data_IF_440055874426
#
_entry.id   IF_440055874426
#
_cell.length_a   1.000
_cell.length_b   1.000
_cell.length_c   1.000
_cell.angle_alpha   90.00
_cell.angle_beta   90.00
_cell.angle_gamma   90.00
#
_symmetry.space_group_name_H-M   'P 1'
#
loop_
_entity.id
_entity.type
_entity.pdbx_description
1 polymer ?
#
# COMPACT_ATOMS: atom_id res chain seq x y z
N UNK A 1 10.83 -1.86 85.34
CA UNK A 1 11.75 -0.72 86.11
C UNK A 1 12.82 -0.50 84.75
N UNK A 2 12.99 0.00 83.95
CA UNK A 2 13.12 1.66 84.55
C UNK A 2 13.30 2.89 82.97
N UNK A 3 12.26 3.71 82.88
CA UNK A 3 12.55 5.10 82.67
C UNK A 3 13.11 5.16 81.59
N UNK A 4 12.21 6.34 80.84
CA UNK A 4 12.72 7.29 79.66
C UNK A 4 13.54 8.24 80.22
N UNK A 5 14.60 8.99 80.03
CA UNK A 5 14.99 10.31 79.33
C UNK A 5 15.15 10.92 78.54
N UNK A 6 14.14 11.76 78.06
CA UNK A 6 14.37 13.22 77.05
C UNK A 6 15.10 14.00 77.99
N UNK A 7 16.07 14.94 76.67
CA UNK A 7 16.97 15.73 77.49
C UNK A 7 17.96 16.10 76.34
N UNK A 8 18.02 17.69 75.95
CA UNK A 8 17.80 18.75 75.71
C UNK A 8 18.27 19.19 74.73
N UNK A 9 17.39 20.30 73.61
CA UNK A 9 17.97 21.41 72.55
C UNK A 9 18.34 22.60 73.34
N UNK A 10 19.30 23.40 73.11
CA UNK A 10 19.16 24.96 72.98
C UNK A 10 20.00 25.22 71.36
N UNK A 11 18.67 26.21 70.87
CA UNK A 11 18.87 26.92 70.77
C UNK A 11 20.04 28.24 70.21
N UNK A 12 20.19 29.08 69.16
CA UNK A 12 19.49 30.23 68.87
C UNK A 12 19.91 30.60 67.34
N UNK A 13 18.77 31.19 66.45
CA UNK A 13 18.96 31.92 65.47
C UNK A 13 20.27 32.11 64.68
N UNK A 14 20.20 33.21 63.70
CA UNK A 14 19.16 33.26 62.75
C UNK A 14 20.24 33.85 61.04
N UNK A 15 19.42 33.88 60.17
CA UNK A 15 19.53 34.90 59.05
C UNK A 15 20.62 35.15 57.88
N UNK A 16 20.21 34.50 56.74
CA UNK A 16 19.90 35.10 55.58
C UNK A 16 20.98 34.46 54.28
N UNK A 17 20.21 33.64 53.49
CA UNK A 17 19.66 34.62 52.22
C UNK A 17 20.63 33.97 51.29
N UNK A 18 19.70 32.97 50.32
CA UNK A 18 19.96 33.03 48.92
C UNK A 18 21.30 33.13 47.89
N UNK A 19 21.48 32.28 47.14
CA UNK A 19 21.47 31.86 46.03
C UNK A 19 22.09 30.48 45.51
N UNK A 20 21.04 29.92 44.29
CA UNK A 20 21.48 29.77 43.27
C UNK A 20 21.77 28.35 43.09
N UNK A 21 21.05 27.36 42.95
CA UNK A 21 21.53 25.87 41.62
C UNK A 21 21.49 25.83 40.73
N UNK A 22 22.78 25.97 40.42
CA UNK A 22 23.08 25.55 38.92
C UNK A 22 24.49 25.05 38.28
N UNK A 23 24.44 24.29 38.39
CA UNK A 23 25.27 23.26 37.70
C UNK A 23 24.75 21.86 36.92
N UNK A 24 23.97 22.12 36.03
CA UNK A 24 23.72 20.59 35.46
C UNK A 24 23.80 21.54 34.00
N UNK A 25 25.08 21.75 32.97
CA UNK A 25 24.99 22.10 31.80
C UNK A 25 25.92 21.28 31.21
N UNK A 26 25.89 20.68 29.94
CA UNK A 26 26.29 20.12 29.19
C UNK A 26 26.41 18.68 28.59
N UNK A 27 25.33 18.23 28.60
CA UNK A 27 24.56 17.11 27.38
C UNK A 27 23.61 17.86 26.90
N UNK A 28 23.35 18.63 26.26
CA UNK A 28 22.19 19.00 25.29
C UNK A 28 22.88 18.39 23.80
N UNK A 29 22.28 16.71 23.45
CA UNK A 29 22.79 16.28 22.55
C UNK A 29 21.73 16.88 22.01
N UNK A 30 21.53 17.95 20.79
CA UNK A 30 20.39 18.49 20.26
C UNK A 30 19.77 17.38 19.19
N UNK A 31 19.16 16.15 19.62
CA UNK A 31 18.85 15.32 18.61
C UNK A 31 17.59 16.52 17.95
N UNK A 32 18.51 17.02 16.82
CA UNK A 32 17.50 17.54 15.42
C UNK A 32 16.53 16.36 14.98
N UNK A 33 15.36 16.98 16.30
CA UNK A 33 14.23 15.74 15.83
C UNK A 33 13.84 15.58 14.19
N UNK A 34 14.82 15.28 12.88
CA UNK A 34 13.60 14.98 12.07
C UNK A 34 12.25 14.26 12.16
N UNK A 35 11.60 15.38 12.05
CA UNK A 35 9.78 14.58 11.70
C UNK A 35 10.13 13.68 10.63
N UNK A 36 10.39 13.00 10.89
CA UNK A 36 10.30 11.72 9.93
C UNK A 36 8.39 11.73 9.67
N UNK A 37 7.73 12.32 8.86
CA UNK A 37 6.56 12.52 8.26
C UNK A 37 6.10 10.55 8.43
N UNK A 38 5.58 9.93 9.37
CA UNK A 38 4.77 9.43 8.89
C UNK A 38 4.62 8.87 7.99
N UNK A 39 4.94 7.72 6.97
CA UNK A 39 4.28 7.73 5.69
C UNK A 39 3.10 6.99 5.55
N UNK A 40 2.76 8.54 4.88
CA UNK A 40 1.25 8.34 4.78
C UNK A 40 0.19 6.71 4.36
N UNK A 41 -0.51 6.44 5.01
CA UNK A 41 -1.09 4.93 5.55
C UNK A 41 -1.49 5.10 3.87
N UNK A 42 -1.37 4.05 3.39
CA UNK A 42 -2.18 3.83 1.60
C UNK A 42 -3.73 4.05 1.81
N UNK A 43 -3.68 4.91 0.55
CA UNK A 43 -5.33 4.65 0.27
C UNK A 43 -5.98 4.05 -0.29
N UNK A 44 -7.11 3.32 0.52
CA UNK A 44 -8.13 2.31 -0.11
C UNK A 44 -9.62 3.24 -1.07
N UNK A 45 -10.02 2.33 -1.48
CA UNK A 45 -11.70 2.97 -2.59
C UNK A 45 -12.52 2.86 -1.07
N UNK A 46 -13.44 3.61 -1.68
CA UNK A 46 -15.61 3.26 -0.86
C UNK A 46 -15.71 2.07 -1.45
N UNK A 47 -15.40 1.27 -2.31
CA UNK A 47 -15.40 -0.39 -2.42
C UNK A 47 -14.40 -1.27 -1.83
N UNK A 48 -14.96 -2.39 -1.74
CA UNK A 48 -14.15 -3.37 -1.31
C UNK A 48 -15.24 -5.37 -1.09
N UNK A 49 -14.18 -5.94 -1.12
CA UNK A 49 -14.79 -7.39 -0.88
C UNK A 49 -16.00 -6.78 0.34
N UNK A 50 -16.89 -7.94 0.33
CA UNK A 50 -17.29 -8.01 1.86
C UNK A 50 -16.49 -8.61 3.34
N UNK A 51 -15.62 -9.49 3.31
CA UNK A 51 -15.08 -10.03 3.41
C UNK A 51 -13.52 -9.57 3.62
N UNK A 52 -12.65 -9.51 4.25
CA UNK A 52 -10.72 -9.58 3.82
C UNK A 52 -10.42 -10.80 3.51
N UNK A 53 -11.31 -11.59 2.58
CA UNK A 53 -10.22 -12.49 1.53
C UNK A 53 -11.54 -13.11 0.19
N UNK A 54 -10.89 -13.64 -0.75
CA UNK A 54 -11.19 -13.66 -2.26
C UNK A 54 -11.09 -14.88 -2.68
N UNK A 55 -11.41 -15.29 -3.83
CA UNK A 55 -11.06 -16.48 -4.51
C UNK A 55 -10.20 -16.22 -5.87
N UNK A 56 -9.08 -16.75 -6.16
CA UNK A 56 -8.09 -16.42 -7.04
C UNK A 56 -8.23 -17.61 -7.93
N UNK A 57 -8.26 -17.03 -9.37
CA UNK A 57 -7.31 -18.29 -10.17
C UNK A 57 -6.26 -17.74 -11.00
N UNK A 58 -5.42 -18.62 -11.37
CA UNK A 58 -4.07 -18.26 -11.77
C UNK A 58 -4.16 -19.08 -13.00
N UNK A 59 -4.33 -18.57 -14.72
CA UNK A 59 -4.74 -19.01 -15.79
C UNK A 59 -3.09 -19.09 -16.75
N UNK A 60 -2.00 -18.27 -16.47
CA UNK A 60 -0.68 -18.24 -16.93
C UNK A 60 0.14 -18.95 -16.23
N UNK A 61 0.62 -19.94 -17.17
CA UNK A 61 1.56 -20.70 -17.01
C UNK A 61 3.18 -19.52 -16.52
N UNK A 62 3.59 -19.06 -16.98
CA UNK A 62 4.78 -18.10 -17.44
C UNK A 62 4.51 -17.30 -16.41
N UNK A 63 3.45 -16.76 -15.65
CA UNK A 63 3.79 -15.78 -14.54
C UNK A 63 2.97 -16.80 -13.19
N UNK A 64 2.66 -17.76 -13.38
CA UNK A 64 2.13 -18.63 -11.88
C UNK A 64 3.15 -18.20 -10.85
N UNK A 65 4.37 -18.92 -11.08
CA UNK A 65 5.09 -18.86 -9.87
C UNK A 65 5.27 -17.51 -9.22
N UNK A 66 5.30 -15.81 -9.86
CA UNK A 66 5.30 -14.46 -9.95
C UNK A 66 3.98 -14.62 -8.56
N UNK A 67 3.04 -14.93 -9.58
CA UNK A 67 1.72 -14.75 -9.05
C UNK A 67 1.35 -15.33 -7.50
N UNK A 68 1.91 -16.94 -7.04
CA UNK A 68 2.19 -17.39 -6.34
C UNK A 68 3.02 -16.97 -4.80
N UNK A 69 3.82 -16.06 -5.21
CA UNK A 69 4.71 -15.65 -4.17
C UNK A 69 4.20 -14.44 -3.87
N UNK A 70 3.56 -13.60 -4.75
CA UNK A 70 2.80 -12.29 -4.32
C UNK A 70 1.63 -12.40 -3.29
N UNK A 71 0.83 -13.76 -4.12
CA UNK A 71 -0.21 -14.08 -2.98
C UNK A 71 0.06 -14.35 -1.71
N UNK A 72 1.55 -14.79 -1.16
CA UNK A 72 2.07 -16.21 -0.46
C UNK A 72 2.74 -14.69 0.28
N UNK A 73 3.03 -13.71 -0.27
CA UNK A 73 3.51 -12.62 0.43
C UNK A 73 2.05 -11.46 1.56
N UNK A 74 1.20 -11.37 0.74
CA UNK A 74 -0.25 -10.82 1.61
C UNK A 74 -0.88 -11.66 2.17
N UNK A 75 -1.17 -13.14 1.72
CA UNK A 75 -1.27 -13.92 3.32
C UNK A 75 -0.74 -13.78 4.46
N UNK A 76 0.92 -14.08 4.33
CA UNK A 76 1.67 -14.15 5.14
C UNK A 76 1.29 -12.23 6.07
N UNK A 77 0.51 -11.49 5.55
CA UNK A 77 -0.03 -10.11 6.45
C UNK A 77 -0.52 -10.51 7.02
N UNK A 78 -1.62 -11.28 6.96
CA UNK A 78 -3.17 -11.88 7.73
C UNK A 78 -3.94 -10.26 7.68
N UNK A 79 -3.92 -9.41 6.83
CA UNK A 79 -4.05 -8.40 6.52
C UNK A 79 -5.65 -9.04 5.44
N UNK A 80 -5.21 -9.91 4.70
CA UNK A 80 -6.53 -10.22 3.54
C UNK A 80 -5.86 -11.68 3.34
N UNK A 81 -7.24 -12.67 2.94
CA UNK A 81 -6.62 -13.55 2.48
C UNK A 81 -7.13 -14.64 0.86
N UNK A 82 -5.80 -14.34 0.06
CA UNK A 82 -6.11 -15.05 -1.19
C UNK A 82 -5.98 -16.61 -1.30
N UNK A 83 -7.49 -17.04 -1.48
CA UNK A 83 -7.82 -18.71 -1.19
C UNK A 83 -7.53 -18.97 -3.27
N UNK A 84 -6.77 -19.59 -3.63
CA UNK A 84 -6.50 -19.94 -4.88
C UNK A 84 -7.46 -21.05 -5.28
N UNK A 85 -7.91 -21.07 -6.20
CA UNK A 85 -9.09 -21.93 -7.15
C UNK A 85 -9.13 -21.90 -8.63
N UNK A 86 -9.67 -23.17 -8.87
CA UNK A 86 -9.19 -23.71 -10.54
C UNK A 86 -10.46 -23.02 -11.17
N UNK A 87 -11.32 -22.29 -10.56
CA UNK A 87 -12.53 -21.44 -11.34
C UNK A 87 -13.48 -21.49 -10.77
N UNK A 88 -14.04 -20.22 -11.05
CA UNK A 88 -15.20 -19.42 -10.39
C UNK A 88 -14.54 -18.53 -9.59
N UNK A 89 -13.62 -18.45 -9.91
CA UNK A 89 -12.89 -17.07 -8.67
C UNK A 89 -13.07 -15.64 -8.63
N UNK A 90 -13.26 -14.92 -7.88
CA UNK A 90 -13.85 -13.43 -7.79
C UNK A 90 -12.25 -12.57 -8.69
N UNK A 91 -11.62 -13.29 -8.09
CA UNK A 91 -9.85 -12.28 -9.15
C UNK A 91 -9.40 -13.66 -9.82
N UNK A 92 -8.86 -13.00 -11.30
CA UNK A 92 -8.07 -13.74 -12.60
C UNK A 92 -6.70 -12.89 -12.64
N UNK A 93 -6.30 -14.07 -12.54
CA UNK A 93 -4.65 -13.02 -13.07
C UNK A 93 -3.70 -14.18 -13.62
N UNK A 94 -3.11 -13.26 -14.19
CA UNK A 94 -2.89 -13.79 -15.87
C UNK A 94 -1.37 -13.24 -16.58
N UNK A 95 -0.85 -12.95 -17.17
CA UNK A 95 -0.30 -12.21 -18.31
C UNK A 95 -0.64 -11.82 -19.57
N UNK A 96 -0.16 -10.58 -20.24
CA UNK A 96 0.07 -10.64 -21.81
C UNK A 96 1.23 -9.83 -22.38
N UNK A 97 1.30 -9.99 -23.22
CA UNK A 97 2.63 -9.56 -23.93
C UNK A 97 2.56 -8.73 -25.13
N UNK A 98 2.33 -7.34 -24.91
CA UNK A 98 2.43 -6.17 -25.74
C UNK A 98 3.40 -4.59 -25.69
N UNK A 99 4.28 -4.62 -26.86
CA UNK A 99 4.47 -3.14 -26.74
C UNK A 99 3.86 -2.37 -27.65
N UNK A 100 2.77 -2.59 -28.02
CA UNK A 100 1.86 -1.87 -28.77
C UNK A 100 1.74 -0.36 -28.22
N UNK A 101 2.11 1.20 -28.56
CA UNK A 101 1.85 2.60 -28.06
C UNK A 101 1.54 3.13 -27.21
N UNK A 102 0.08 2.32 -26.82
CA UNK A 102 -0.97 2.02 -25.73
C UNK A 102 0.07 0.79 -24.77
N UNK A 103 0.71 -0.05 -24.47
CA UNK A 103 1.69 -1.06 -23.54
C UNK A 103 2.93 -1.09 -23.19
N UNK A 104 3.64 -0.11 -23.76
CA UNK A 104 4.88 -0.16 -24.04
C UNK A 104 5.74 0.30 -23.37
N UNK A 105 5.31 1.07 -22.02
CA UNK A 105 5.18 1.58 -20.87
C UNK A 105 4.44 1.18 -19.25
N UNK A 106 3.93 -0.06 -19.92
CA UNK A 106 2.86 -0.49 -18.62
C UNK A 106 3.39 -1.82 -17.92
N UNK A 107 3.22 -1.88 -16.77
CA UNK A 107 3.95 -3.26 -16.36
C UNK A 107 2.79 -4.41 -15.65
N UNK A 108 1.61 -3.60 -15.11
CA UNK A 108 0.55 -4.45 -15.08
C UNK A 108 -0.27 -3.77 -15.32
N UNK A 109 -1.70 -4.29 -15.06
CA UNK A 109 -2.90 -3.77 -15.01
C UNK A 109 -4.15 -4.54 -14.15
N UNK A 110 -4.52 -3.73 -13.91
CA UNK A 110 -6.02 -4.12 -13.03
C UNK A 110 -7.01 -3.50 -13.14
N UNK A 111 -8.03 -4.44 -13.35
CA UNK A 111 -9.34 -4.54 -14.04
C UNK A 111 -10.38 -4.75 -12.97
N UNK A 112 -11.08 -3.94 -12.14
CA UNK A 112 -12.34 -3.98 -11.49
C UNK A 112 -13.55 -3.75 -11.83
N UNK A 113 -14.44 -4.59 -12.05
CA UNK A 113 -15.83 -4.76 -11.47
C UNK A 113 -16.32 -4.25 -10.40
N UNK A 114 -17.46 -3.26 -10.39
CA UNK A 114 -17.64 -2.51 -8.82
C UNK A 114 -19.51 -2.61 -9.16
N UNK A 115 -20.06 -2.44 -8.10
CA UNK A 115 -21.69 -1.93 -8.04
C UNK A 115 -22.09 -1.42 -6.78
N UNK A 116 -22.15 -0.29 -6.59
CA UNK A 116 -22.18 0.80 -4.93
C UNK A 116 -20.67 0.36 -4.43
N UNK A 117 -20.98 0.04 -2.82
CA UNK A 117 -19.63 0.30 -2.53
C UNK A 117 -19.19 -1.58 -2.79
N UNK A 118 -19.34 -2.47 -3.37
CA UNK A 118 -19.09 -3.48 -3.27
C UNK A 118 -18.21 -4.11 -4.48
N UNK A 119 -16.99 -4.63 -4.39
CA UNK A 119 -16.12 -5.24 -4.97
C UNK A 119 -16.27 -6.08 -5.89
N UNK A 120 -16.87 -6.61 -6.89
CA UNK A 120 -17.17 -7.83 -7.73
C UNK A 120 -16.67 -8.75 -7.76
N UNK A 121 -15.29 -8.25 -8.91
CA UNK A 121 -14.26 -8.96 -9.34
C UNK A 121 -13.54 -8.54 -10.15
N UNK A 122 -11.90 -8.70 -10.22
CA UNK A 122 -10.73 -8.43 -10.72
C UNK A 122 -10.18 -9.10 -11.73
N UNK A 123 -9.65 -8.88 -12.50
CA UNK A 123 -8.86 -9.05 -13.74
C UNK A 123 -7.12 -8.35 -13.48
N UNK A 124 -6.00 -9.17 -12.89
CA UNK A 124 -5.05 -8.18 -12.56
C UNK A 124 -3.96 -9.13 -13.93
N UNK A 125 -3.37 -8.52 -14.28
CA UNK A 125 -2.10 -8.86 -15.66
C UNK A 125 -0.99 -8.33 -15.19
N UNK A 126 -0.04 -8.97 -15.74
CA UNK A 126 1.07 -8.92 -15.98
C UNK A 126 1.63 -8.32 -17.35
N UNK A 127 2.23 -7.22 -17.94
CA UNK A 127 3.31 -6.96 -19.09
C UNK A 127 4.38 -7.60 -19.26
N UNK A 128 4.41 -8.94 -19.82
CA UNK A 128 5.59 -9.40 -19.87
C UNK A 128 6.63 -9.17 -21.04
N UNK A 129 6.00 -8.07 -21.99
CA UNK A 129 6.94 -7.59 -22.96
C UNK A 129 7.46 -6.58 -22.30
N UNK A 130 7.14 -5.59 -21.69
CA UNK A 130 7.19 -4.36 -21.31
C UNK A 130 8.24 -4.64 -19.96
N UNK A 131 7.88 -5.57 -18.86
CA UNK A 131 8.76 -6.30 -18.10
C UNK A 131 9.86 -7.15 -18.68
N UNK A 132 9.93 -7.81 -19.12
CA UNK A 132 11.39 -8.16 -20.20
C UNK A 132 11.79 -7.30 -20.79
N UNK A 133 11.86 -6.01 -21.62
CA UNK A 133 11.99 -4.71 -22.18
C UNK A 133 12.79 -4.26 -20.96
N UNK A 134 12.28 -3.91 -20.02
CA UNK A 134 12.79 -3.42 -18.80
C UNK A 134 13.52 -3.77 -18.15
N UNK A 135 14.26 -5.22 -18.24
CA UNK A 135 15.04 -6.20 -17.68
C UNK A 135 13.85 -6.06 -15.81
N UNK A 136 12.96 -6.16 -16.01
CA UNK A 136 12.86 -6.93 -14.51
C UNK A 136 13.05 -8.13 -13.94
N UNK A 137 13.65 -7.93 -13.19
CA UNK A 137 13.70 -9.36 -12.55
C UNK A 137 12.61 -9.99 -11.73
N UNK A 138 12.71 -11.40 -11.30
CA UNK A 138 11.75 -12.01 -10.20
C UNK A 138 11.43 -11.52 -9.62
N UNK A 139 12.23 -10.86 -8.41
CA UNK A 139 11.73 -10.24 -7.38
C UNK A 139 11.27 -8.66 -7.95
N UNK A 140 11.33 -8.23 -8.35
CA UNK A 140 10.79 -6.62 -8.86
C UNK A 140 9.71 -7.15 -9.78
N UNK A 141 9.11 -8.52 -10.56
CA UNK A 141 8.03 -8.84 -11.10
C UNK A 141 7.04 -8.92 -10.43
N UNK A 142 7.36 -9.72 -8.73
CA UNK A 142 7.02 -10.38 -7.55
C UNK A 142 6.38 -8.92 -7.04
N UNK A 143 7.32 -8.22 -7.31
CA UNK A 143 6.71 -6.49 -6.45
C UNK A 143 5.63 -6.14 -7.12
N UNK A 144 5.97 -5.79 -8.69
CA UNK A 144 4.54 -5.25 -9.54
C UNK A 144 2.97 -6.07 -9.32
N UNK A 145 3.27 -7.49 -9.38
CA UNK A 145 2.10 -8.79 -8.53
C UNK A 145 1.54 -8.41 -7.54
N UNK A 146 2.66 -7.94 -6.13
CA UNK A 146 2.00 -7.23 -5.10
C UNK A 146 1.11 -6.27 -5.15
N UNK A 147 1.77 -5.25 -6.12
CA UNK A 147 1.08 -4.05 -6.90
C UNK A 147 -0.58 -4.21 -6.90
N UNK A 148 -0.41 -5.11 -7.89
CA UNK A 148 -1.80 -5.42 -8.96
C UNK A 148 -2.29 -5.70 -7.70
N UNK A 149 -2.04 -7.26 -6.87
CA UNK A 149 -3.19 -7.85 -5.97
C UNK A 149 -3.57 -6.47 -5.21
N UNK A 150 -2.80 -5.31 -4.29
CA UNK A 150 -3.27 -3.93 -3.78
C UNK A 150 -4.55 -3.86 -4.76
N UNK A 151 -4.45 -3.27 -6.03
CA UNK A 151 -5.61 -2.88 -6.44
C UNK A 151 -6.57 -3.68 -5.99
N UNK A 152 -6.87 -4.88 -6.62
CA UNK A 152 -7.44 -6.12 -6.75
C UNK A 152 -8.22 -6.37 -5.29
N UNK A 153 -7.99 -5.57 -4.34
CA UNK A 153 -8.10 -5.46 -2.79
C UNK A 153 -8.77 -4.53 -2.88
N UNK A 154 -8.70 -3.53 -3.45
CA UNK A 154 -9.25 -1.64 -3.28
C UNK A 154 -8.55 -0.75 -2.69
N UNK A 155 -6.78 -1.33 -3.19
CA UNK A 155 -5.48 -0.36 -2.43
C UNK A 155 -5.88 0.79 -4.02
N UNK A 156 -5.30 1.82 -3.37
CA UNK A 156 -5.34 3.26 -4.37
C UNK A 156 -3.97 3.38 -4.57
N UNK A 157 -3.22 4.56 -5.22
CA UNK A 157 -1.87 4.60 -5.20
C UNK A 157 -1.33 5.31 -4.23
N UNK A 158 -0.63 5.16 -3.57
CA UNK A 158 0.09 5.40 -2.14
C UNK A 158 0.87 6.62 -2.99
N UNK A 159 1.20 7.91 -2.36
CA UNK A 159 2.58 8.93 -3.05
C UNK A 159 3.32 8.47 -2.88
N UNK A 160 4.11 7.98 -1.92
CA UNK A 160 5.31 8.06 -1.14
C UNK A 160 5.53 6.60 -1.72
N UNK A 161 7.24 6.78 -2.60
CA UNK A 161 7.75 5.72 -2.88
C UNK A 161 7.75 4.72 -1.74
N UNK A 162 8.25 4.74 -0.77
CA UNK A 162 7.88 3.59 0.15
C UNK A 162 6.93 3.01 0.74
N UNK A 163 6.21 2.23 -0.39
CA UNK A 163 5.13 1.40 -0.52
C UNK A 163 5.18 0.68 -1.88
N UNK A 164 4.41 -0.31 -1.85
CA UNK A 164 4.11 -1.08 -2.53
C UNK A 164 3.40 -0.79 -3.56
N UNK A 165 2.41 -0.13 -2.75
CA UNK A 165 1.18 0.79 -4.05
C UNK A 165 1.45 2.09 -4.54
N UNK A 166 2.99 2.72 -4.68
CA UNK A 166 3.47 3.48 -5.27
C UNK A 166 3.48 3.09 -6.72
N UNK A 167 2.62 4.25 -7.33
CA UNK A 167 2.13 4.08 -8.93
C UNK A 167 3.31 3.47 -10.05
N UNK A 168 4.81 3.69 -9.48
CA UNK A 168 5.61 3.41 -9.97
C UNK A 168 6.67 2.44 -9.04
N UNK A 169 6.18 1.71 -8.63
CA UNK A 169 6.82 0.78 -8.05
C UNK A 169 7.88 -0.50 -9.04
N UNK A 170 9.04 -0.37 -8.31
CA UNK A 170 9.75 -1.58 -8.71
C UNK A 170 10.36 -2.26 -7.54
N UNK A 171 10.96 -1.45 -6.55
CA UNK A 171 11.66 -2.04 -6.01
C UNK A 171 10.83 -2.49 -4.79
N UNK A 172 10.04 -1.86 -4.20
CA UNK A 172 9.55 -2.09 -3.05
C UNK A 172 8.11 -2.81 -2.74
N UNK A 173 8.73 -3.46 -1.97
CA UNK A 173 7.66 -4.84 -1.68
C UNK A 173 6.73 -4.72 -0.41
N UNK A 174 4.71 -5.31 -0.14
CA UNK A 174 4.57 -4.66 0.84
C UNK A 174 5.16 -4.21 2.03
N UNK A 175 4.31 -2.82 2.31
CA UNK A 175 5.02 -2.16 3.26
C UNK A 175 3.65 -2.13 4.91
N UNK A 176 4.30 -1.92 5.98
CA UNK A 176 3.27 -1.32 7.12
C UNK A 176 1.92 -0.88 6.51
N UNK A 177 2.36 0.13 6.05
CA UNK A 177 0.95 0.74 5.37
C UNK A 177 0.40 0.55 4.30
N UNK A 178 0.54 -0.31 3.92
CA UNK A 178 -0.20 -0.68 2.74
C UNK A 178 -1.36 -2.31 3.83
N UNK A 179 -0.42 -2.55 4.75
CA UNK A 179 -0.95 -3.78 5.56
C UNK A 179 -2.11 -2.82 6.55
N UNK A 180 -2.16 -1.63 6.90
CA UNK A 180 -2.82 -0.35 7.52
C UNK A 180 -4.14 -0.74 6.98
N UNK A 181 -3.77 0.09 6.00
CA UNK A 181 -4.60 0.60 4.99
C UNK A 181 -5.82 -0.81 4.92
N UNK A 182 -5.65 -2.03 4.83
CA UNK A 182 -6.38 -3.52 4.70
C UNK A 182 -7.11 -3.23 5.91
N UNK A 183 -6.38 -3.12 6.99
CA UNK A 183 -6.95 -3.61 8.03
C UNK A 183 -8.20 -2.31 8.86
N UNK A 184 -7.74 -1.36 8.42
CA UNK A 184 -8.52 0.06 8.17
C UNK A 184 -9.87 -0.18 7.53
N UNK A 185 -9.65 -0.66 6.24
CA UNK A 185 -10.73 -0.39 5.27
C UNK A 185 -12.14 -2.03 5.38
N UNK A 186 -11.12 -3.13 6.10
CA UNK A 186 -12.02 -4.35 6.64
C UNK A 186 -11.95 -4.41 8.04
N UNK A 187 -12.07 -3.26 8.66
CA UNK A 187 -12.14 -3.23 10.52
C UNK A 187 -13.64 -3.60 10.76
N UNK A 188 -14.95 -3.21 10.32
CA UNK A 188 -16.07 -3.04 10.34
C UNK A 188 -16.71 -3.89 9.08
N UNK A 189 -17.52 -5.21 9.96
CA UNK A 189 -18.02 -6.10 9.66
C UNK A 189 -19.66 -5.56 8.52
N UNK A 190 -20.15 -4.34 9.35
CA UNK A 190 -21.49 -3.67 8.55
C UNK A 190 -20.81 -3.19 7.26
N UNK A 191 -20.76 -3.87 6.63
CA UNK A 191 -20.63 -3.95 4.91
C UNK A 191 -22.22 -3.46 4.67
N UNK A 192 -22.39 -1.70 4.60
CA UNK A 192 -23.82 -1.05 4.19
C UNK A 192 -23.80 -1.09 2.66
N UNK A 193 -24.32 -2.07 2.23
CA UNK A 193 -24.77 -2.62 1.05
C UNK A 193 -25.34 -1.99 0.23
N UNK A 194 -25.25 -1.11 -1.11
CA UNK A 194 -25.96 -0.13 -1.58
C UNK A 194 -26.17 -0.61 -3.24
N UNK A 195 -25.74 -2.15 -3.07
CA UNK A 195 -26.11 -2.91 -4.00
C UNK A 195 -27.24 -2.49 -5.19
N UNK A 196 -28.10 -3.06 -4.82
CA UNK A 196 -29.81 -3.12 -5.02
C UNK A 196 -30.37 -1.55 -5.95
N UNK A 197 -29.50 -0.99 -6.02
CA UNK A 197 -29.96 -0.10 -7.20
C UNK A 197 -28.64 1.14 -7.79
N UNK A 198 -27.69 0.27 -7.67
CA UNK A 198 -26.26 0.78 -8.05
C UNK A 198 -26.26 0.26 -10.01
N UNK A 199 -25.68 1.06 -10.87
CA UNK A 199 -24.85 0.42 -11.91
C UNK A 199 -23.61 -0.62 -11.52
N UNK A 200 -23.53 -1.33 -12.36
CA UNK A 200 -22.43 -1.69 -12.52
C UNK A 200 -21.00 -1.07 -13.49
N UNK A 201 -19.88 -0.48 -12.65
CA UNK A 201 -19.01 0.08 -13.09
C UNK A 201 -17.95 -0.67 -13.23
N UNK A 202 -16.82 -0.26 -14.48
CA UNK A 202 -15.77 -1.07 -14.53
C UNK A 202 -14.21 0.31 -14.21
N UNK A 203 -13.51 -0.34 -13.60
CA UNK A 203 -12.13 0.90 -13.31
C UNK A 203 -10.92 -0.20 -13.74
N UNK A 204 -10.52 0.31 -14.09
CA UNK A 204 -8.93 0.54 -15.02
C UNK A 204 -7.64 1.24 -14.08
N UNK A 205 -6.54 0.13 -13.59
CA UNK A 205 -5.68 0.81 -13.12
C UNK A 205 -4.72 0.17 -14.63
N UNK A 206 -3.54 1.64 -14.76
CA UNK A 206 -2.69 1.26 -15.93
C UNK A 206 -1.38 1.92 -15.54
N UNK A 207 -0.63 0.63 -15.03
CA UNK A 207 0.49 1.17 -14.16
C UNK A 207 2.12 1.41 -14.81
N UNK A 208 2.86 2.21 -14.81
CA UNK A 208 3.75 2.31 -15.43
C UNK A 208 4.95 2.30 -15.18
N UNK A 209 5.85 1.24 -16.19
CA UNK A 209 7.42 0.98 -15.70
C UNK A 209 7.96 2.06 -15.09
N UNK A 210 8.52 1.67 -14.20
CA UNK A 210 9.93 2.41 -13.71
C UNK A 210 11.63 1.90 -14.25
N UNK A 211 11.95 2.67 -15.12
CA UNK A 211 13.01 2.05 -15.66
C UNK A 211 14.16 1.85 -14.59
N UNK A 212 14.90 0.83 -14.98
CA UNK A 212 16.35 0.80 -14.11
C UNK A 212 16.79 1.98 -13.82
N UNK A 213 17.15 2.29 -12.36
CA UNK A 213 17.79 3.52 -12.17
C UNK A 213 18.97 3.32 -12.93
N UNK A 214 19.54 4.27 -14.18
CA UNK A 214 20.79 4.71 -14.47
C UNK A 214 21.65 4.92 -13.58
N UNK A 215 22.86 4.47 -13.57
CA UNK A 215 23.95 5.18 -12.51
C UNK A 215 24.06 6.67 -13.89
N UNK A 216 23.11 7.65 -12.94
CA UNK A 216 22.98 8.51 -14.32
C UNK A 216 24.31 9.41 -14.70
N UNK A 217 24.93 8.85 -15.29
CA UNK A 217 25.11 10.34 -16.33
C UNK A 217 24.33 11.14 -17.02
N UNK A 218 24.36 12.05 -16.64
CA UNK A 218 23.18 13.25 -16.73
C UNK A 218 22.83 13.46 -18.42
N UNK A 219 21.80 12.84 -18.53
CA UNK A 219 21.28 13.46 -19.89
C UNK A 219 20.04 12.77 -20.43
N UNK A 220 18.84 12.91 -19.86
CA UNK A 220 17.49 12.80 -20.39
C UNK A 220 16.63 13.13 -19.28
N UNK A 221 16.35 14.30 -19.12
CA UNK A 221 14.98 14.78 -17.74
C UNK A 221 14.10 15.52 -19.44
N UNK A 222 13.43 14.79 -19.85
CA UNK A 222 12.01 15.54 -20.83
C UNK A 222 10.90 14.40 -20.92
N UNK A 223 10.27 13.37 -20.51
CA UNK A 223 9.55 12.49 -20.54
C UNK A 223 8.94 12.45 -19.33
N UNK A 224 8.07 13.06 -18.73
CA UNK A 224 7.63 12.78 -17.50
C UNK A 224 5.92 13.58 -17.24
N UNK A 225 5.03 13.67 -17.81
CA UNK A 225 3.86 14.23 -17.85
C UNK A 225 2.87 13.36 -18.65
N UNK A 226 1.95 12.83 -18.37
CA UNK A 226 0.39 12.45 -19.01
C UNK A 226 0.17 10.86 -17.75
N UNK A 227 -0.12 11.02 -16.67
CA UNK A 227 -1.21 10.26 -16.66
C UNK A 227 -2.55 10.57 -16.93
N UNK A 228 -3.22 10.06 -18.06
CA UNK A 228 -4.58 10.69 -18.29
C UNK A 228 -5.54 8.90 -17.37
N UNK A 229 -6.34 9.59 -16.37
CA UNK A 229 -7.13 8.93 -15.80
C UNK A 229 -8.65 9.25 -16.95
N UNK A 230 -9.16 7.79 -17.99
CA UNK A 230 -9.64 7.68 -18.72
C UNK A 230 -10.75 7.13 -18.15
N UNK A 231 -11.89 7.92 -17.25
CA UNK A 231 -13.09 7.24 -17.22
C UNK A 231 -14.22 7.71 -18.28
N UNK A 232 -14.33 6.25 -19.15
CA UNK A 232 -15.26 6.35 -20.27
C UNK A 232 -16.51 5.89 -19.89
N UNK A 233 -17.38 6.89 -19.76
CA UNK A 233 -19.27 6.81 -19.45
C UNK A 233 -20.09 6.45 -20.65
N UNK A 234 -19.38 6.15 -21.77
CA UNK A 234 -20.02 5.88 -22.81
C UNK A 234 -20.30 4.57 -22.97
N UNK A 235 -21.41 3.96 -22.16
CA UNK A 235 -22.43 2.53 -23.06
C UNK A 235 -23.24 2.47 -21.85
N UNK A 236 -24.36 3.23 -21.47
CA UNK A 236 -25.36 2.92 -21.21
C UNK A 236 -26.41 3.34 -22.05
N UNK A 237 -26.94 2.60 -23.33
CA UNK A 237 -27.64 2.72 -24.01
C UNK A 237 -29.21 2.28 -23.43
N UNK A 238 -29.69 3.18 -22.82
CA UNK A 238 -31.60 2.86 -22.47
C UNK A 238 -31.94 2.12 -23.30
N UNK A 239 -32.70 0.95 -22.25
CA UNK A 239 -33.91 0.45 -23.54
C UNK A 239 -35.36 1.21 -23.96
N UNK A 240 -35.74 1.31 -25.30
CA UNK A 240 -36.85 0.96 -25.54
C UNK A 240 -36.99 -0.04 -26.47
#
# INVERSE_FOLDING_TARGET
MKKAEMIAIPQVSSMVVVAAVTAMLSCCITQTAFAHTAPHMTPFSSYRYNVPNATIQLSDHKTKSIWHAAINKWNGTHAFTFKIVKSGAQIHADSFSSLSKTYSTTTGITYSKICGSQLLSAHVRLNNASLGKYKYTTAQRTNVAEHELGHAMGLLHNPNAKSVMYYKNRYVSIQPVDVSAIQKDYRFLEFSDTFGSSPVQEHTFYDPVTPQKATIQADSLNVLTHSTTHIDFTKVNPGK
#
